data_IF_309511428356
#
_entry.id   IF_309511428356
#
_cell.length_a   1.000
_cell.length_b   1.000
_cell.length_c   1.000
_cell.angle_alpha   90.00
_cell.angle_beta   90.00
_cell.angle_gamma   90.00
#
_symmetry.space_group_name_H-M   'P 1'
#
loop_
_entity.id
_entity.type
_entity.pdbx_description
1 polymer ?
#
# COMPACT_ATOMS: atom_id res chain seq x y z
N UNK A 1 -24.74 -16.04 12.06
CA UNK A 1 -24.13 -14.90 10.60
C UNK A 1 -22.94 -14.44 10.87
N UNK A 2 -21.78 -14.92 10.50
CA UNK A 2 -20.66 -14.57 10.32
C UNK A 2 -20.49 -13.25 9.82
N UNK A 3 -20.24 -12.21 10.22
CA UNK A 3 -20.13 -10.69 9.72
C UNK A 3 -18.74 -10.60 9.86
N UNK A 4 -17.70 -10.30 8.44
CA UNK A 4 -16.28 -9.74 8.20
C UNK A 4 -16.19 -8.35 9.00
N UNK A 5 -15.33 -8.36 10.34
CA UNK A 5 -14.83 -7.47 10.74
C UNK A 5 -13.98 -6.39 9.94
N UNK A 6 -13.85 -5.41 9.97
CA UNK A 6 -13.29 -4.11 8.82
C UNK A 6 -11.74 -4.89 9.10
N UNK A 7 -11.46 -4.70 10.52
CA UNK A 7 -9.57 -5.84 10.45
C UNK A 7 -9.23 -6.86 9.23
N UNK A 8 -10.00 -7.69 9.25
CA UNK A 8 -10.62 -8.96 8.23
C UNK A 8 -10.00 -8.70 7.24
N UNK A 9 -11.21 -7.26 6.50
CA UNK A 9 -11.31 -7.14 5.23
C UNK A 9 -9.83 -6.21 5.13
N UNK A 10 -9.44 -5.26 6.23
CA UNK A 10 -7.70 -4.61 6.12
C UNK A 10 -6.70 -5.81 5.49
N UNK A 11 -6.71 -6.82 5.94
CA UNK A 11 -5.64 -7.97 6.06
C UNK A 11 -5.53 -8.87 5.02
N UNK A 12 -7.09 -9.19 4.27
CA UNK A 12 -7.48 -9.89 2.66
C UNK A 12 -6.99 -8.57 1.56
N UNK A 13 -7.00 -7.60 2.13
CA UNK A 13 -6.73 -6.36 1.02
C UNK A 13 -5.31 -6.55 0.81
N UNK A 14 -4.14 -6.79 1.89
CA UNK A 14 -2.88 -6.66 1.80
C UNK A 14 -2.63 -7.78 1.49
N UNK A 15 -3.09 -8.82 1.67
CA UNK A 15 -2.78 -10.01 0.89
C UNK A 15 -2.95 -10.67 -0.50
N UNK A 16 -3.92 -9.57 -0.84
CA UNK A 16 -4.16 -9.47 -2.64
C UNK A 16 -3.14 -8.71 -3.05
N UNK A 17 -3.01 -7.53 -2.19
CA UNK A 17 -2.21 -6.72 -3.22
C UNK A 17 -0.67 -7.42 -3.23
N UNK A 18 -0.29 -8.27 -2.00
CA UNK A 18 1.09 -8.93 -1.73
C UNK A 18 0.60 -10.26 -3.32
N UNK A 19 0.11 -10.63 -3.25
CA UNK A 19 0.00 -11.87 -3.77
C UNK A 19 -0.03 -11.22 -5.53
N UNK A 20 -0.68 -10.54 -5.98
CA UNK A 20 -0.77 -9.76 -7.30
C UNK A 20 0.96 -9.29 -7.41
N UNK A 21 1.11 -8.48 -6.52
CA UNK A 21 2.93 -8.29 -6.97
C UNK A 21 3.87 -9.54 -7.18
N UNK A 22 3.68 -10.48 -6.45
CA UNK A 22 4.38 -11.59 -6.79
C UNK A 22 3.82 -12.49 -7.54
N UNK A 23 2.56 -12.69 -8.10
CA UNK A 23 2.24 -13.07 -9.55
C UNK A 23 3.36 -12.03 -10.64
N UNK A 24 3.03 -10.91 -10.75
CA UNK A 24 3.99 -10.01 -11.65
C UNK A 24 5.61 -10.21 -11.73
N UNK A 25 5.91 -10.40 -10.31
CA UNK A 25 7.23 -10.96 -10.30
C UNK A 25 7.58 -12.55 -10.60
N UNK A 26 6.91 -13.56 -10.45
CA UNK A 26 6.90 -14.80 -11.00
C UNK A 26 6.96 -14.84 -12.75
N UNK A 27 6.11 -14.19 -12.85
CA UNK A 27 6.03 -13.83 -14.94
C UNK A 27 6.97 -13.08 -15.35
N UNK A 28 7.67 -12.40 -14.57
CA UNK A 28 8.28 -11.30 -15.05
C UNK A 28 8.15 -9.78 -16.24
N UNK A 29 6.70 -9.89 -15.21
CA UNK A 29 5.80 -8.72 -15.91
C UNK A 29 6.46 -7.02 -15.06
N UNK A 30 6.49 -6.31 -15.85
CA UNK A 30 6.69 -4.71 -14.92
C UNK A 30 5.60 -4.30 -15.07
N UNK A 31 5.51 -3.27 -14.02
CA UNK A 31 4.66 -2.47 -13.51
C UNK A 31 4.11 -1.60 -14.56
N UNK A 32 5.40 -1.12 -15.77
CA UNK A 32 5.22 0.37 -15.97
C UNK A 32 4.19 -0.61 -17.52
N UNK A 33 4.17 -1.65 -17.96
CA UNK A 33 3.53 -1.95 -19.11
C UNK A 33 2.35 -2.94 -18.99
N UNK A 34 2.16 -2.57 -17.33
CA UNK A 34 0.31 -3.10 -17.27
C UNK A 34 -0.51 -2.38 -17.77
N UNK A 35 -1.52 -3.15 -18.47
CA UNK A 35 -2.78 -2.64 -18.78
C UNK A 35 -4.40 -3.01 -18.02
N UNK A 36 -4.94 -1.69 -17.90
CA UNK A 36 -6.09 -1.73 -16.86
C UNK A 36 -6.88 -3.44 -16.77
N UNK A 37 -6.72 -3.78 -17.84
CA UNK A 37 -7.55 -4.98 -18.06
C UNK A 37 -6.94 -5.92 -17.53
N UNK A 38 -5.05 -6.28 -17.80
CA UNK A 38 -4.61 -7.22 -17.31
C UNK A 38 -4.61 -7.25 -16.06
N UNK A 39 -4.24 -6.18 -15.36
CA UNK A 39 -4.28 -5.64 -13.64
C UNK A 39 -5.77 -6.12 -13.20
N UNK A 40 -6.91 -5.72 -13.77
CA UNK A 40 -7.86 -5.94 -13.16
C UNK A 40 -8.24 -7.76 -13.52
N UNK A 41 -7.91 -8.58 -14.31
CA UNK A 41 -7.86 -10.03 -14.20
C UNK A 41 -7.07 -9.99 -13.47
N UNK A 42 -5.95 -9.99 -13.08
CA UNK A 42 -4.89 -10.53 -11.79
C UNK A 42 -5.50 -10.54 -10.73
N UNK A 43 -6.02 -9.06 -10.58
CA UNK A 43 -6.71 -8.78 -8.90
C UNK A 43 -7.43 -9.62 -8.43
N UNK A 44 -8.58 -9.75 -9.63
CA UNK A 44 -9.70 -10.99 -9.65
C UNK A 44 -9.32 -12.28 -9.29
N UNK A 45 -8.02 -12.85 -9.48
CA UNK A 45 -7.32 -14.03 -9.48
C UNK A 45 -7.19 -14.00 -7.75
N UNK A 46 -5.94 -13.05 -7.86
CA UNK A 46 -5.84 -13.10 -6.68
C UNK A 46 -6.46 -12.62 -5.01
N UNK A 47 -8.27 -11.75 -5.54
CA UNK A 47 -8.82 -12.40 -4.70
C UNK A 47 -9.73 -13.50 -4.51
N UNK A 48 -9.80 -14.10 -5.71
CA UNK A 48 -10.23 -15.85 -5.38
C UNK A 48 -10.04 -16.20 -4.74
N UNK A 49 -8.33 -16.29 -4.78
CA UNK A 49 -7.22 -17.62 -4.01
C UNK A 49 -7.14 -16.50 -2.40
N UNK A 50 -7.46 -15.25 -1.86
CA UNK A 50 -7.54 -15.33 -0.90
C UNK A 50 -8.39 -15.48 0.05
N UNK A 51 -9.69 -15.32 -0.63
CA UNK A 51 -11.38 -15.11 -0.61
C UNK A 51 -11.08 -16.59 0.38
N UNK A 52 -11.48 -18.08 -0.17
CA UNK A 52 -10.87 -19.12 0.86
C UNK A 52 -10.61 -19.12 2.11
N UNK A 53 -9.64 -18.41 2.80
CA UNK A 53 -9.42 -18.45 3.85
C UNK A 53 -9.73 -17.09 4.90
N UNK A 54 -10.18 -16.41 4.09
CA UNK A 54 -11.20 -15.90 4.98
C UNK A 54 -12.69 -16.65 5.69
N UNK A 55 -12.45 -16.47 6.88
CA UNK A 55 -13.50 -17.41 7.84
C UNK A 55 -14.21 -18.69 7.33
N UNK A 56 -12.83 -19.80 7.78
CA UNK A 56 -13.03 -21.18 7.70
C UNK A 56 -13.92 -21.50 6.28
N UNK A 57 -13.46 -21.48 5.49
CA UNK A 57 -14.68 -21.86 3.96
C UNK A 57 -16.21 -21.46 4.07
N UNK A 58 -16.54 -20.96 4.94
CA UNK A 58 -18.11 -20.53 4.75
C UNK A 58 -18.38 -19.74 4.01
N UNK A 59 -17.96 -18.78 3.55
CA UNK A 59 -17.60 -17.48 2.44
C UNK A 59 -18.71 -18.07 1.41
N UNK A 60 -18.55 -19.33 0.43
CA UNK A 60 -18.97 -19.81 -0.81
C UNK A 60 -20.39 -19.82 -1.03
N UNK A 61 -21.16 -20.18 -0.02
CA UNK A 61 -22.69 -20.91 -0.19
C UNK A 61 -23.67 -19.91 0.01
N UNK A 62 -23.37 -18.81 0.51
CA UNK A 62 -24.49 -17.85 0.04
C UNK A 62 -24.81 -16.70 -0.44
N UNK A 63 -25.63 -16.21 -0.87
CA UNK A 63 -25.78 -14.74 -1.56
C UNK A 63 -25.05 -13.88 -1.16
N UNK A 64 -25.27 -13.30 0.33
CA UNK A 64 -24.56 -11.95 0.68
C UNK A 64 -23.09 -12.51 0.76
N UNK A 65 -22.43 -13.72 0.56
CA UNK A 65 -21.07 -13.69 0.37
C UNK A 65 -20.43 -13.69 -0.79
N UNK A 66 -21.18 -14.38 -1.90
CA UNK A 66 -21.15 -13.87 -3.65
C UNK A 66 -21.19 -12.20 -3.84
N UNK A 67 -22.07 -11.28 -2.91
CA UNK A 67 -22.01 -9.81 -3.24
C UNK A 67 -20.90 -9.56 -2.38
N UNK A 68 -20.66 -9.82 -1.39
CA UNK A 68 -19.32 -9.63 -0.57
C UNK A 68 -18.00 -10.14 -1.75
N UNK A 69 -17.81 -11.11 -2.52
CA UNK A 69 -16.99 -11.28 -3.31
C UNK A 69 -17.15 -10.37 -4.37
N UNK A 70 -18.12 -10.30 -5.10
CA UNK A 70 -18.11 -9.53 -5.95
C UNK A 70 -17.67 -7.92 -6.07
N UNK A 71 -17.71 -7.06 -4.54
CA UNK A 71 -17.30 -6.00 -3.78
C UNK A 71 -16.25 -5.48 -3.61
N UNK A 72 -15.59 -6.98 -3.14
CA UNK A 72 -14.29 -7.39 -3.21
C UNK A 72 -13.41 -7.21 -4.36
N UNK A 73 -13.50 -7.67 -5.35
CA UNK A 73 -13.33 -7.88 -6.45
C UNK A 73 -13.61 -6.15 -7.28
N UNK A 74 -14.26 -5.65 -7.05
CA UNK A 74 -14.38 -4.55 -7.68
C UNK A 74 -13.78 -3.42 -6.97
N UNK A 75 -13.58 -3.45 -5.66
CA UNK A 75 -12.34 -2.88 -4.92
C UNK A 75 -11.27 -2.99 -4.69
N UNK A 76 -10.55 -4.10 -5.39
CA UNK A 76 -9.39 -4.85 -5.40
C UNK A 76 -8.89 -4.38 -6.83
N UNK A 77 -9.92 -4.35 -7.64
CA UNK A 77 -9.56 -3.82 -8.87
C UNK A 77 -9.05 -2.49 -8.98
N UNK A 78 -9.87 -1.28 -8.40
CA UNK A 78 -9.98 -0.09 -8.16
C UNK A 78 -8.39 0.31 -7.89
N UNK A 79 -8.29 -0.29 -6.51
CA UNK A 79 -6.58 -0.02 -5.92
C UNK A 79 -5.90 -0.66 -6.94
N UNK A 80 -5.62 -1.46 -7.51
CA UNK A 80 -4.64 -2.64 -8.33
C UNK A 80 -4.39 -1.21 -9.03
N UNK A 81 -5.30 -0.78 -9.93
CA UNK A 81 -4.69 -0.32 -11.23
C UNK A 81 -4.57 0.97 -10.65
N UNK A 82 -5.36 1.69 -9.55
CA UNK A 82 -4.60 3.29 -9.15
C UNK A 82 -3.07 2.80 -8.82
N UNK A 83 -2.57 1.83 -7.86
CA UNK A 83 -1.06 2.19 -7.71
C UNK A 83 -0.58 1.69 -9.12
N UNK A 84 -1.01 0.78 -10.04
CA UNK A 84 0.06 0.44 -11.18
C UNK A 84 -0.25 2.09 -12.09
N UNK A 85 -1.06 2.79 -11.86
CA UNK A 85 -1.09 4.18 -12.60
C UNK A 85 0.03 5.28 -11.91
N UNK A 86 0.15 5.06 -10.38
CA UNK A 86 0.88 5.93 -9.84
C UNK A 86 2.64 5.55 -10.24
N UNK A 87 2.48 3.91 -9.99
CA UNK A 87 3.77 3.51 -10.65
C UNK A 87 4.68 3.99 -12.00
N UNK A 88 3.48 4.45 -13.00
CA UNK A 88 3.22 4.65 -14.48
C UNK A 88 3.83 6.10 -14.09
N UNK A 89 3.13 6.80 -13.41
CA UNK A 89 3.32 8.13 -13.66
C UNK A 89 4.58 8.64 -12.56
N UNK A 90 5.77 8.36 -12.33
CA UNK A 90 6.32 8.46 -11.19
C UNK A 90 7.79 7.34 -11.57
N UNK A 91 8.65 7.54 -11.14
CA UNK A 91 9.97 6.71 -11.55
C UNK A 91 10.45 5.84 -10.36
N UNK A 92 9.67 5.49 -9.06
CA UNK A 92 9.65 4.76 -8.35
C UNK A 92 9.61 3.46 -8.65
N UNK A 93 9.97 2.45 -8.25
CA UNK A 93 9.63 0.80 -8.43
C UNK A 93 9.66 0.02 -7.27
N UNK A 94 8.41 -0.77 -7.44
CA UNK A 94 7.99 -1.52 -5.79
C UNK A 94 9.20 -2.60 -5.98
N UNK A 95 10.25 -2.56 -4.99
CA UNK A 95 11.00 -3.27 -3.97
C UNK A 95 10.89 -4.17 -3.47
N UNK A 96 10.06 -4.24 -2.33
CA UNK A 96 9.91 -4.60 -1.44
C UNK A 96 7.92 -5.26 -0.99
N UNK A 97 7.60 -6.02 -0.31
CA UNK A 97 5.93 -6.24 -0.01
C UNK A 97 6.45 -7.08 1.46
N UNK A 98 5.24 -6.88 2.37
CA UNK A 98 5.54 -7.14 3.84
C UNK A 98 6.89 -8.00 4.09
N UNK A 99 7.07 -6.64 3.89
CA UNK A 99 9.15 -6.44 4.49
C UNK A 99 9.22 -6.75 5.75
N UNK A 100 9.30 -7.88 6.60
CA UNK A 100 9.21 -7.95 8.28
C UNK A 100 10.78 -7.68 8.46
N UNK A 101 10.13 -6.82 9.70
CA UNK A 101 11.65 -6.22 10.89
C UNK A 101 11.00 -6.84 12.35
N UNK A 102 12.31 -7.39 12.58
CA UNK A 102 11.98 -8.12 14.01
C UNK A 102 13.33 -9.17 13.81
N UNK A 103 13.18 -10.10 15.58
CA UNK A 103 14.03 -11.05 15.36
C UNK A 103 13.64 -12.06 14.31
N UNK A 104 14.65 -12.57 13.66
CA UNK A 104 14.60 -13.87 12.40
C UNK A 104 13.95 -13.07 11.06
N UNK A 105 13.33 -11.90 10.99
CA UNK A 105 13.03 -11.15 10.11
C UNK A 105 13.91 -10.96 9.23
N UNK A 106 13.73 -10.55 7.70
CA UNK A 106 14.29 -9.80 6.78
C UNK A 106 15.21 -8.57 7.18
N UNK A 107 14.72 -7.83 8.12
CA UNK A 107 15.37 -6.32 8.90
C UNK A 107 15.30 -7.01 10.59
N UNK A 108 16.63 -6.44 11.03
CA UNK A 108 16.38 -6.08 12.45
C UNK A 108 15.45 -5.91 13.29
N UNK A 109 15.45 -5.93 14.50
CA UNK A 109 14.24 -5.22 15.25
C UNK A 109 14.93 -3.98 15.79
N UNK A 110 13.45 -2.61 15.72
CA UNK A 110 13.85 -1.48 16.07
C UNK A 110 14.42 -1.39 17.54
N UNK A 111 15.15 -0.96 18.00
CA UNK A 111 15.80 -0.81 19.17
C UNK A 111 16.08 0.31 19.80
N UNK A 112 14.82 1.06 20.22
CA UNK A 112 15.06 1.91 21.61
C UNK A 112 15.36 2.21 22.90
N UNK A 113 16.42 3.13 23.19
CA UNK A 113 17.16 2.44 24.30
C UNK A 113 15.86 4.26 25.61
N UNK A 114 15.56 3.87 26.82
CA UNK A 114 14.62 4.21 27.62
C UNK A 114 15.66 4.94 28.42
N UNK A 115 15.17 6.09 28.85
CA UNK A 115 16.18 6.51 30.32
C UNK A 115 16.04 5.97 31.29
N UNK A 116 15.17 5.12 31.47
CA UNK A 116 15.49 4.52 32.98
C UNK A 116 16.57 3.01 32.69
N UNK A 117 17.54 2.67 31.73
CA UNK A 117 18.10 1.96 31.17
C UNK A 117 17.60 0.87 29.97
N UNK A 118 16.20 0.59 30.23
CA UNK A 118 15.44 -0.30 29.63
C UNK A 118 15.38 -0.25 28.28
N UNK A 119 15.08 -1.32 27.03
CA UNK A 119 15.13 -1.79 26.07
C UNK A 119 14.06 -1.63 25.55
N UNK A 120 12.95 -0.90 24.65
CA UNK A 120 12.00 -1.29 23.96
C UNK A 120 12.37 -1.74 22.37
N UNK A 121 12.08 -3.28 22.41
CA UNK A 121 12.13 -3.75 21.11
C UNK A 121 11.01 -3.80 19.99
N UNK A 122 11.10 -3.10 19.00
CA UNK A 122 9.84 -3.23 17.84
C UNK A 122 10.12 -3.92 16.99
N UNK A 123 9.28 -4.74 16.63
CA UNK A 123 8.59 -5.29 15.69
C UNK A 123 7.85 -5.21 14.99
N UNK A 124 7.78 -5.21 13.08
CA UNK A 124 6.47 -5.51 12.36
C UNK A 124 7.05 -5.55 10.87
N UNK A 125 5.91 -5.39 10.07
CA UNK A 125 5.93 -5.41 8.49
C UNK A 125 5.67 -4.32 8.10
N UNK A 126 6.63 -3.83 7.07
CA UNK A 126 6.36 -2.69 6.11
C UNK A 126 5.36 -3.25 4.41
N UNK A 127 4.29 -2.80 4.83
CA UNK A 127 3.57 -3.34 3.62
C UNK A 127 3.96 -3.09 2.12
N UNK A 128 4.70 -1.99 2.16
CA UNK A 128 5.64 -1.96 0.63
C UNK A 128 6.52 -0.69 0.58
N UNK A 129 7.65 -1.44 0.06
CA UNK A 129 8.63 -0.54 -0.19
C UNK A 129 9.20 -0.34 -1.62
N UNK A 130 9.40 1.24 -1.95
CA UNK A 130 9.78 1.30 -3.30
C UNK A 130 10.93 2.10 -3.40
N UNK A 131 11.55 1.59 -4.30
CA UNK A 131 13.09 2.28 -4.39
C UNK A 131 12.98 2.59 -6.01
N UNK A 132 13.53 4.32 -5.70
CA UNK A 132 14.28 5.00 -7.07
C UNK A 132 15.86 4.99 -7.06
N UNK A 133 16.34 4.72 -8.04
CA UNK A 133 18.28 4.98 -8.02
C UNK A 133 18.08 5.75 -8.93
N UNK A 134 18.90 7.18 -8.37
CA UNK A 134 19.00 8.64 -8.98
C UNK A 134 20.18 8.99 -8.53
N UNK A 135 21.14 10.03 -8.87
CA UNK A 135 22.00 10.77 -8.59
C UNK A 135 23.08 10.27 -7.82
N UNK A 136 23.18 8.40 -7.87
CA UNK A 136 24.09 7.65 -7.26
C UNK A 136 23.60 7.37 -5.89
N UNK A 137 22.49 7.35 -5.37
CA UNK A 137 21.95 7.31 -4.09
C UNK A 137 20.44 6.37 -4.60
N UNK A 138 20.37 5.96 -3.40
CA UNK A 138 18.70 4.92 -3.63
C UNK A 138 17.71 5.89 -2.68
N UNK A 139 16.88 6.24 -3.31
CA UNK A 139 15.39 6.84 -2.49
C UNK A 139 14.31 5.92 -1.86
N UNK A 140 14.19 5.78 -1.23
CA UNK A 140 13.03 4.79 -0.46
C UNK A 140 12.00 5.61 -0.18
N UNK A 141 11.01 5.19 -0.51
CA UNK A 141 9.14 5.27 -0.26
C UNK A 141 8.90 4.02 0.22
N UNK A 142 8.09 4.40 1.69
CA UNK A 142 7.63 3.58 1.90
C UNK A 142 6.02 3.48 2.19
N UNK A 143 5.15 2.63 1.83
CA UNK A 143 3.79 2.91 1.64
C UNK A 143 3.22 1.78 2.64
N UNK A 144 2.05 2.24 3.60
CA UNK A 144 1.56 1.65 4.45
C UNK A 144 0.13 1.30 3.88
N UNK A 145 -0.46 0.84 3.74
CA UNK A 145 -2.36 0.11 2.87
C UNK A 145 -2.98 0.13 4.64
N UNK A 146 -4.14 0.93 4.26
CA UNK A 146 -5.50 1.45 4.83
C UNK A 146 -6.63 1.33 4.50
N UNK A 147 -7.29 0.48 5.17
CA UNK A 147 -8.73 0.15 5.02
C UNK A 147 -10.16 0.72 5.33
N UNK A 148 -9.23 1.75 6.63
CA UNK A 148 -10.32 2.45 8.00
C UNK A 148 -10.45 4.04 6.67
N UNK A 149 -10.72 4.74 7.68
CA UNK A 149 -11.17 6.04 7.56
C UNK A 149 -10.13 6.97 8.10
N UNK A 150 -9.21 6.67 8.81
CA UNK A 150 -7.40 7.27 8.95
C UNK A 150 -6.86 7.75 7.98
N UNK A 151 -6.64 9.34 7.84
CA UNK A 151 -6.16 10.09 7.07
C UNK A 151 -4.47 10.28 8.11
N UNK A 152 -3.50 10.67 6.78
CA UNK A 152 -2.19 11.73 7.20
C UNK A 152 -2.93 12.75 7.90
N UNK A 153 -2.28 12.67 9.37
CA UNK A 153 -2.17 14.01 10.10
C UNK A 153 -0.90 14.42 10.98
N UNK A 154 -0.36 15.64 10.38
CA UNK A 154 0.88 16.03 11.19
C UNK A 154 0.42 16.57 12.34
N UNK A 155 -0.48 16.80 13.21
CA UNK A 155 -0.31 16.94 14.54
C UNK A 155 -0.73 16.01 14.77
N UNK A 156 -1.43 14.72 14.47
CA UNK A 156 -0.66 13.16 15.01
C UNK A 156 0.76 12.93 15.29
N UNK A 157 1.40 13.17 14.07
CA UNK A 157 3.16 12.67 13.99
C UNK A 157 3.04 13.53 15.26
N UNK A 158 3.08 15.10 14.96
CA UNK A 158 4.07 15.58 16.12
C UNK A 158 3.73 15.47 17.33
N UNK A 159 2.28 14.32 17.34
CA UNK A 159 2.59 14.18 19.25
C UNK A 159 2.57 12.42 18.91
N UNK A 160 3.32 12.01 18.23
CA UNK A 160 3.95 10.96 18.08
C UNK A 160 2.76 10.00 18.12
N UNK A 161 1.41 10.48 17.86
CA UNK A 161 0.57 9.26 17.86
C UNK A 161 0.14 8.15 15.92
N UNK A 162 1.06 8.92 15.27
CA UNK A 162 1.21 8.16 14.17
C UNK A 162 2.52 8.09 13.36
N UNK A 163 3.37 7.85 14.41
CA UNK A 163 5.00 7.28 14.06
C UNK A 163 5.45 6.21 13.40
N UNK A 164 4.38 5.58 13.21
CA UNK A 164 4.58 3.84 12.50
C UNK A 164 5.36 4.03 10.95
N UNK A 165 4.82 4.59 10.17
CA UNK A 165 5.33 5.00 9.15
C UNK A 165 6.91 5.59 8.93
N UNK A 166 7.26 6.55 9.61
CA UNK A 166 8.71 7.35 10.00
C UNK A 166 9.58 6.39 10.84
N UNK A 167 9.16 5.22 11.86
CA UNK A 167 9.83 4.23 12.38
C UNK A 167 10.42 3.40 10.83
N UNK A 168 9.25 2.74 10.42
CA UNK A 168 9.40 1.89 8.99
C UNK A 168 10.68 2.41 8.12
N UNK A 169 10.50 3.57 7.85
CA UNK A 169 11.82 4.25 6.95
C UNK A 169 12.73 4.35 7.74
N UNK A 170 13.09 4.80 9.02
CA UNK A 170 13.87 4.72 9.96
C UNK A 170 14.63 3.52 9.70
N UNK A 171 13.57 2.37 10.16
CA UNK A 171 14.10 0.27 10.21
C UNK A 171 14.99 0.38 8.61
N UNK A 172 14.42 0.91 7.13
CA UNK A 172 14.92 0.54 6.30
C UNK A 172 16.10 1.15 5.97
N UNK A 173 16.12 2.36 6.49
CA UNK A 173 17.14 3.23 6.34
C UNK A 173 18.31 2.58 6.68
N UNK A 174 18.29 2.33 8.30
CA UNK A 174 19.61 2.25 9.08
C UNK A 174 20.27 0.83 9.05
N UNK A 175 19.26 0.07 8.24
CA UNK A 175 19.52 -2.04 7.77
C UNK A 175 20.52 -1.54 6.34
N UNK A 176 19.88 -0.78 5.78
CA UNK A 176 20.79 -0.90 3.87
C UNK A 176 22.01 0.80 4.40
N UNK A 177 22.51 1.13 5.37
CA UNK A 177 23.33 1.66 5.17
C UNK A 177 22.48 3.06 4.68
N UNK A 178 23.01 4.28 5.68
CA UNK A 178 22.63 5.71 5.60
C UNK A 178 23.10 6.53 4.66
N UNK A 179 24.69 6.17 3.86
CA UNK A 179 25.35 6.69 3.27
C UNK A 179 25.28 6.66 1.41
N UNK A 180 24.13 5.60 1.04
CA UNK A 180 23.45 5.18 -0.31
C UNK A 180 22.23 5.17 -0.16
N UNK A 181 21.37 4.97 1.17
CA UNK A 181 19.77 5.24 1.22
C UNK A 181 19.34 6.51 1.63
N UNK A 182 18.62 7.24 0.94
CA UNK A 182 17.93 8.58 0.80
C UNK A 182 16.16 8.26 1.11
N UNK A 183 15.88 9.04 1.98
CA UNK A 183 13.97 8.83 2.07
C UNK A 183 13.81 9.23 0.86
N UNK A 184 12.86 9.07 0.43
CA UNK A 184 12.16 9.54 -0.74
C UNK A 184 10.77 9.75 -0.45
N UNK A 185 10.17 9.48 0.69
CA UNK A 185 8.86 9.79 1.43
C UNK A 185 7.91 8.68 1.31
N UNK A 186 7.07 8.87 2.70
CA UNK A 186 6.20 8.17 3.27
C UNK A 186 4.99 8.08 3.15
N UNK A 187 3.82 6.93 2.61
CA UNK A 187 2.31 7.21 2.24
C UNK A 187 1.63 6.58 2.60
N UNK A 188 0.32 6.95 3.12
CA UNK A 188 -0.86 6.27 3.39
C UNK A 188 -1.31 5.88 2.36
N UNK A 189 -2.00 4.70 1.49
CA UNK A 189 -2.83 4.43 0.33
C UNK A 189 -4.10 3.86 0.95
N UNK A 190 -5.20 4.80 1.09
CA UNK A 190 -5.83 4.24 0.98
C UNK A 190 -7.02 3.67 0.25
N UNK A 191 -7.16 1.96 0.50
CA UNK A 191 -7.68 0.77 0.01
C UNK A 191 -9.67 1.23 0.17
N UNK A 192 -10.20 1.94 -0.83
CA UNK A 192 -11.56 2.38 -0.29
C UNK A 192 -12.94 2.12 -1.34
N UNK A 193 -13.74 2.13 -1.46
CA UNK A 193 -15.03 2.10 -2.33
C UNK A 193 -15.72 3.58 -2.44
N UNK A 194 -14.54 4.52 -3.26
CA UNK A 194 -15.71 5.71 -3.38
C UNK A 194 -16.63 5.81 -3.65
N UNK A 195 -17.59 6.85 -3.16
CA UNK A 195 -19.13 6.87 -3.55
C UNK A 195 -18.89 8.35 -4.69
N UNK A 196 -19.41 8.34 -5.78
CA UNK A 196 -19.46 10.05 -6.08
C UNK A 196 -20.85 10.17 -5.91
N UNK A 197 -20.91 11.39 -5.86
CA UNK A 197 -22.06 12.26 -6.17
C UNK A 197 -22.34 12.88 -7.24
N UNK A 198 -22.84 12.44 -8.20
CA UNK A 198 -22.76 13.68 -9.56
C UNK A 198 -24.47 14.20 -9.74
N UNK A 199 -24.43 15.51 -9.99
CA UNK A 199 -25.81 16.07 -10.28
C UNK A 199 -25.60 16.45 -11.75
N UNK A 200 -25.18 16.00 -12.30
CA UNK A 200 -24.85 16.20 -14.08
C UNK A 200 -24.40 14.11 -15.01
N UNK A 201 -24.80 14.54 -15.75
CA UNK A 201 -23.93 13.45 -16.62
C UNK A 201 -22.65 13.97 -16.94
N UNK A 202 -21.44 12.80 -16.29
CA UNK A 202 -20.05 12.81 -16.77
C UNK A 202 -19.99 11.83 -17.80
N UNK A 203 -19.33 11.70 -18.84
CA UNK A 203 -18.50 10.42 -19.41
C UNK A 203 -17.74 9.67 -18.40
N UNK A 204 -17.48 8.27 -18.88
CA UNK A 204 -16.84 7.43 -18.43
C UNK A 204 -15.17 7.73 -17.59
N UNK A 205 -14.67 8.39 -18.64
CA UNK A 205 -13.31 8.97 -18.27
C UNK A 205 -13.64 10.01 -17.21
N UNK A 206 -14.28 10.92 -17.07
CA UNK A 206 -14.96 12.13 -16.00
C UNK A 206 -14.92 10.99 -14.97
N UNK A 207 -15.66 10.41 -14.66
CA UNK A 207 -16.25 9.22 -13.53
C UNK A 207 -14.63 8.73 -13.18
N UNK A 208 -13.61 8.26 -13.88
CA UNK A 208 -12.79 7.14 -13.42
C UNK A 208 -11.75 8.35 -13.01
N UNK A 209 -11.65 9.34 -13.33
CA UNK A 209 -10.63 10.39 -13.26
C UNK A 209 -10.84 11.16 -11.53
N UNK A 210 -12.41 10.94 -11.37
CA UNK A 210 -12.94 11.79 -10.03
C UNK A 210 -12.59 10.30 -9.06
N UNK A 211 -13.16 9.16 -9.48
CA UNK A 211 -12.81 8.04 -8.62
C UNK A 211 -11.39 7.63 -8.05
N UNK A 212 -9.97 7.93 -9.19
CA UNK A 212 -8.96 7.88 -9.00
C UNK A 212 -8.15 9.20 -7.95
N UNK A 213 -9.08 10.37 -7.85
CA UNK A 213 -8.51 11.68 -7.52
C UNK A 213 -8.83 11.22 -5.56
N UNK A 214 -10.01 10.23 -5.19
CA UNK A 214 -10.18 9.93 -4.06
C UNK A 214 -9.53 9.14 -3.38
N UNK A 215 -8.56 8.28 -4.28
CA UNK A 215 -7.48 7.36 -3.99
C UNK A 215 -6.23 7.99 -3.98
N UNK A 216 -6.31 8.91 -3.87
CA UNK A 216 -4.71 9.48 -4.02
C UNK A 216 -3.70 8.65 -2.56
N UNK A 217 -2.47 9.10 -2.81
CA UNK A 217 -2.11 8.71 -1.39
C UNK A 217 -1.68 10.24 -0.69
N UNK A 218 -1.35 9.79 0.53
CA UNK A 218 -1.68 10.89 1.69
C UNK A 218 -0.35 10.73 2.42
N UNK A 219 0.70 11.37 2.32
CA UNK A 219 1.89 11.35 3.03
C UNK A 219 2.65 12.31 3.17
N UNK A 220 4.10 11.97 3.53
CA UNK A 220 5.48 13.20 3.24
C UNK A 220 6.46 13.05 2.45
N UNK A 221 7.16 13.80 1.86
CA UNK A 221 7.96 14.24 0.88
C UNK A 221 9.24 14.77 1.36
N UNK A 222 10.39 14.60 1.40
CA UNK A 222 11.67 15.76 1.78
C UNK A 222 11.62 17.11 0.82
N UNK A 223 11.18 17.89 1.07
CA UNK A 223 11.21 19.32 0.23
C UNK A 223 12.72 19.03 -1.12
N UNK A 224 13.51 18.70 -0.29
CA UNK A 224 15.27 18.79 -1.71
C UNK A 224 14.82 17.76 -2.34
N UNK A 225 13.69 16.82 -2.62
CA UNK A 225 13.34 15.77 -3.54
C UNK A 225 12.31 15.65 -3.79
N UNK A 226 11.42 16.59 -3.61
CA UNK A 226 9.75 16.81 -4.40
C UNK A 226 10.20 16.94 -5.59
N UNK A 227 10.81 16.77 -7.31
CA UNK A 227 10.69 16.83 -7.98
C UNK A 227 11.05 14.85 -8.47
N UNK A 228 11.46 14.54 -7.64
CA UNK A 228 11.56 13.02 -7.66
C UNK A 228 10.62 12.27 -7.22
N UNK A 229 9.91 12.56 -6.31
CA UNK A 229 9.08 11.87 -5.72
C UNK A 229 7.70 12.09 -6.16
N UNK A 230 6.83 13.25 -6.36
CA UNK A 230 5.66 13.54 -6.77
C UNK A 230 5.82 12.79 -8.09
N UNK A 231 4.35 12.41 -8.49
CA UNK A 231 3.66 11.97 -9.45
C UNK A 231 3.65 13.58 -10.61
N UNK A 232 4.30 13.91 -11.75
CA UNK A 232 3.31 14.70 -12.35
C UNK A 232 2.17 14.78 -12.62
N UNK A 233 1.08 15.24 -12.24
CA UNK A 233 0.04 15.14 -12.12
C UNK A 233 -0.18 16.67 -13.59
N UNK A 234 -0.06 16.08 -14.72
CA UNK A 234 -0.87 17.07 -15.36
C UNK A 234 -2.24 17.11 -16.01
#
# INVERSE_FOLDING_TARGET
MYQLRTPDLGNLFHQVLEQFAATLKKDGISWQTLTQEETERRMDAAVDEAAPHLGNEILLDSAANRYLIKRLKRISRRAGWTLVRHIQSGMFEPAGYEVGFGPHEALPPIVIGMADGSKLILRGKIDRVDLLDAEGNKFVKIIDYKSGTKAFDFQDIYYGLQLQLLLYLDAYLKNHGTESYRPGGVFYFRITDPTLSVTEELSTEELETMLYSKMQMSGLVPVSYTHLTLPTIA
#
